data_IF_559642662160
#
_entry.id   IF_559642662160
#
_cell.length_a   1.000
_cell.length_b   1.000
_cell.length_c   1.000
_cell.angle_alpha   90.00
_cell.angle_beta   90.00
_cell.angle_gamma   90.00
#
_symmetry.space_group_name_H-M   'P 1'
#
loop_
_entity.id
_entity.type
_entity.pdbx_description
1 polymer ?
#
# COMPACT_ATOMS: atom_id res chain seq x y z
N UNK A 1 -28.65 28.82 -6.84
CA UNK A 1 -27.33 29.28 -6.30
C UNK A 1 -26.25 28.30 -6.23
N UNK A 2 -26.92 26.90 -5.22
CA UNK A 2 -26.23 25.64 -5.46
C UNK A 2 -25.84 25.40 -6.61
N UNK A 3 -26.17 25.02 -7.82
CA UNK A 3 -26.43 24.16 -8.74
C UNK A 3 -24.96 25.35 -9.89
N UNK A 4 -24.86 26.16 -9.92
CA UNK A 4 -24.37 27.68 -10.10
C UNK A 4 -22.89 27.20 -9.42
N UNK A 5 -22.57 27.17 -8.15
CA UNK A 5 -21.59 26.82 -7.39
C UNK A 5 -20.71 25.58 -7.82
N UNK A 6 -21.86 24.63 -7.79
CA UNK A 6 -21.40 23.39 -7.59
C UNK A 6 -20.53 23.23 -10.14
N UNK A 7 -21.01 24.20 -10.86
CA UNK A 7 -20.44 24.20 -12.39
C UNK A 7 -18.89 24.78 -11.63
N UNK A 8 -18.77 26.07 -11.20
CA UNK A 8 -17.80 26.53 -10.99
C UNK A 8 -17.06 25.87 -10.27
N UNK A 9 -17.11 25.37 -8.97
CA UNK A 9 -15.97 24.68 -8.39
C UNK A 9 -15.91 23.17 -8.61
N UNK A 10 -16.80 22.74 -9.41
CA UNK A 10 -16.48 21.20 -9.89
C UNK A 10 -15.57 21.40 -11.26
N UNK A 11 -16.00 22.49 -12.11
CA UNK A 11 -14.97 22.84 -13.17
C UNK A 11 -13.37 22.89 -12.57
N UNK A 12 -13.68 23.86 -11.52
CA UNK A 12 -12.43 24.30 -10.77
C UNK A 12 -11.15 23.18 -10.55
N UNK A 13 -11.87 22.02 -9.62
CA UNK A 13 -11.69 21.07 -9.55
C UNK A 13 -11.21 19.53 -10.09
N UNK A 14 -11.97 19.65 -11.22
CA UNK A 14 -11.57 18.98 -12.53
C UNK A 14 -10.28 19.72 -13.26
N UNK A 15 -9.77 20.72 -13.62
CA UNK A 15 -9.04 21.45 -14.22
C UNK A 15 -7.78 21.08 -13.34
N UNK A 16 -8.09 21.40 -12.19
CA UNK A 16 -6.74 20.72 -10.74
C UNK A 16 -6.34 19.46 -11.17
N UNK A 17 -7.55 18.75 -10.93
CA UNK A 17 -7.00 17.23 -11.66
C UNK A 17 -6.63 16.82 -12.21
N UNK A 18 -7.06 17.55 -14.04
CA UNK A 18 -6.16 17.11 -15.01
C UNK A 18 -4.62 17.93 -15.03
N UNK A 19 -4.25 19.02 -14.59
CA UNK A 19 -3.29 19.44 -14.03
C UNK A 19 -2.20 18.15 -13.25
N UNK A 20 -2.92 18.36 -12.18
CA UNK A 20 -2.22 16.85 -11.24
C UNK A 20 -1.51 15.64 -12.17
N UNK A 21 -2.37 15.29 -12.84
CA UNK A 21 -2.34 13.87 -13.89
C UNK A 21 -1.51 14.28 -14.48
N UNK A 22 -1.21 15.82 -15.60
CA UNK A 22 -0.13 15.92 -16.09
C UNK A 22 1.18 16.16 -15.63
N UNK A 23 0.83 16.41 -14.48
CA UNK A 23 2.09 16.85 -13.89
C UNK A 23 3.01 15.37 -13.05
N UNK A 24 1.99 14.55 -12.63
CA UNK A 24 2.24 13.15 -12.03
C UNK A 24 2.73 12.08 -13.36
N UNK A 25 2.68 12.19 -14.56
CA UNK A 25 3.28 11.99 -16.15
C UNK A 25 4.20 12.13 -16.34
N UNK A 26 4.31 13.35 -16.35
CA UNK A 26 5.28 14.19 -17.40
C UNK A 26 6.58 14.56 -16.54
N UNK A 27 6.57 15.07 -15.20
CA UNK A 27 7.93 15.63 -14.50
C UNK A 27 8.44 14.63 -13.54
N UNK A 28 9.64 13.99 -13.79
CA UNK A 28 10.25 13.02 -13.21
C UNK A 28 10.40 13.47 -11.55
N UNK A 29 10.31 12.57 -10.73
CA UNK A 29 10.45 12.65 -9.17
C UNK A 29 9.36 13.11 -8.87
N UNK A 30 8.63 14.68 -9.26
CA UNK A 30 7.61 15.30 -8.25
C UNK A 30 6.44 14.61 -8.95
N UNK A 31 6.70 13.87 -10.09
CA UNK A 31 5.25 13.43 -10.58
C UNK A 31 4.70 12.27 -9.81
N UNK A 32 6.05 11.22 -9.08
CA UNK A 32 5.80 10.15 -8.08
C UNK A 32 5.22 10.67 -7.03
N UNK A 33 5.32 11.90 -6.28
CA UNK A 33 5.18 12.77 -5.33
C UNK A 33 3.28 12.92 -5.63
N UNK A 34 3.14 13.76 -6.27
CA UNK A 34 2.31 14.16 -6.91
C UNK A 34 0.79 13.30 -7.22
N UNK A 35 1.39 11.87 -7.57
CA UNK A 35 0.41 10.85 -8.13
C UNK A 35 -0.57 10.62 -6.73
N UNK A 36 -0.20 10.53 -5.52
CA UNK A 36 -0.66 10.39 -4.65
C UNK A 36 -1.22 11.81 -3.94
N UNK A 37 -1.34 12.65 -4.70
CA UNK A 37 -2.38 14.11 -4.55
C UNK A 37 -3.77 13.61 -5.49
N UNK A 38 -3.58 13.06 -6.62
CA UNK A 38 -4.72 12.76 -7.56
C UNK A 38 -6.35 12.30 -6.73
N UNK A 39 -6.52 11.68 -6.04
CA UNK A 39 -7.58 11.11 -5.15
C UNK A 39 -8.14 12.95 -4.42
N UNK A 40 -7.48 14.04 -3.96
CA UNK A 40 -7.72 15.20 -3.41
C UNK A 40 -8.86 16.06 -4.31
N UNK A 41 -8.55 15.92 -5.29
CA UNK A 41 -10.29 16.64 -6.15
C UNK A 41 -11.80 15.51 -5.89
N UNK A 42 -11.09 14.82 -6.47
CA UNK A 42 -12.19 14.28 -5.54
C UNK A 42 -13.06 13.87 -4.49
N UNK A 43 -12.19 13.84 -3.58
CA UNK A 43 -12.38 13.89 -1.77
C UNK A 43 -13.13 14.68 -2.04
N UNK A 44 -12.44 16.45 -2.23
CA UNK A 44 -13.29 17.47 -2.05
C UNK A 44 -14.55 17.78 -2.45
N UNK A 45 -14.74 17.07 -3.72
CA UNK A 45 -15.54 17.46 -4.35
C UNK A 45 -16.89 16.60 -3.85
N UNK A 46 -16.39 15.43 -3.47
CA UNK A 46 -17.47 14.53 -2.68
C UNK A 46 -18.00 14.43 -1.31
N UNK A 47 -17.10 15.29 -0.56
CA UNK A 47 -17.43 16.08 0.90
C UNK A 47 -18.10 17.22 0.60
N UNK A 48 -17.78 18.05 -0.47
CA UNK A 48 -19.06 19.50 -1.07
C UNK A 48 -20.10 19.06 -1.37
N UNK A 49 -20.47 18.21 -2.27
CA UNK A 49 -21.59 17.63 -2.99
C UNK A 49 -22.37 16.85 -2.94
N UNK A 50 -23.19 16.26 -3.61
CA UNK A 50 -23.57 14.84 -3.47
C UNK A 50 -23.34 13.59 -4.17
N UNK A 51 -22.80 12.55 -3.83
CA UNK A 51 -22.35 11.14 -4.45
C UNK A 51 -22.69 11.47 -6.01
N UNK A 52 -23.91 11.33 -6.22
CA UNK A 52 -23.62 11.94 -8.10
C UNK A 52 -22.65 12.97 -8.78
N UNK A 53 -23.41 13.76 -8.14
CA UNK A 53 -21.96 14.98 -9.01
C UNK A 53 -20.65 14.73 -8.76
N UNK A 54 -19.97 13.85 -7.71
CA UNK A 54 -18.66 13.34 -7.63
C UNK A 54 -18.60 12.54 -8.96
N UNK A 55 -19.07 11.35 -9.12
CA UNK A 55 -19.36 10.76 -10.11
C UNK A 55 -19.30 11.61 -11.74
N UNK A 56 -20.29 12.16 -12.07
CA UNK A 56 -20.47 13.41 -12.61
C UNK A 56 -19.10 14.03 -13.05
N UNK A 57 -17.90 14.53 -12.55
CA UNK A 57 -16.89 15.13 -12.55
C UNK A 57 -16.02 14.06 -12.81
N UNK A 58 -16.00 13.00 -11.93
CA UNK A 58 -15.26 11.74 -12.47
C UNK A 58 -15.50 11.16 -14.20
N UNK A 59 -16.98 11.21 -14.78
CA UNK A 59 -16.86 10.92 -16.28
C UNK A 59 -16.56 11.86 -17.20
N UNK A 60 -16.63 13.17 -16.35
CA UNK A 60 -16.17 13.64 -17.51
C UNK A 60 -14.16 13.81 -17.30
N UNK A 61 -14.01 14.00 -16.42
CA UNK A 61 -12.31 13.40 -16.22
C UNK A 61 -11.84 12.88 -16.84
N UNK A 62 -12.65 11.31 -17.22
CA UNK A 62 -12.13 10.19 -17.71
C UNK A 62 -12.20 10.43 -19.34
N UNK A 63 -13.45 11.17 -19.94
CA UNK A 63 -13.48 11.38 -20.90
C UNK A 63 -12.54 12.72 -21.78
N UNK A 64 -12.32 13.40 -20.90
CA UNK A 64 -11.14 14.04 -21.13
C UNK A 64 -9.69 13.47 -21.34
N UNK A 65 -9.30 12.28 -20.37
CA UNK A 65 -8.09 12.19 -20.12
C UNK A 65 -8.14 10.54 -21.23
N UNK A 66 -9.51 10.39 -21.98
CA UNK A 66 -9.30 9.75 -23.00
C UNK A 66 -8.80 10.16 -24.30
N UNK A 67 -9.34 11.43 -24.48
CA UNK A 67 -8.98 12.18 -25.59
C UNK A 67 -7.42 13.00 -25.65
N UNK A 68 -6.89 13.11 -24.87
CA UNK A 68 -5.73 13.87 -24.15
C UNK A 68 -4.57 13.51 -23.65
N UNK A 69 -4.51 11.93 -23.11
CA UNK A 69 -3.84 11.34 -22.27
C UNK A 69 -3.54 10.09 -22.97
N UNK A 70 -2.22 9.21 -22.61
CA UNK A 70 -1.64 8.03 -22.99
C UNK A 70 -3.01 6.99 -21.82
N UNK A 71 -2.43 5.35 -22.38
CA UNK A 71 -3.38 4.29 -21.69
C UNK A 71 -3.07 4.45 -20.04
N UNK A 72 -2.25 5.05 -19.84
CA UNK A 72 -1.42 4.88 -18.27
C UNK A 72 -2.43 5.55 -17.26
N UNK A 73 -2.41 6.98 -18.50
CA UNK A 73 -3.53 8.62 -17.50
C UNK A 73 -4.79 7.82 -17.39
N UNK A 74 -5.25 7.07 -18.41
CA UNK A 74 -6.63 6.26 -18.02
C UNK A 74 -6.89 5.49 -16.97
N UNK A 75 -5.97 4.72 -16.53
CA UNK A 75 -5.64 3.79 -15.41
C UNK A 75 -5.42 4.60 -14.38
N UNK A 76 -4.63 5.41 -14.32
CA UNK A 76 -4.37 6.88 -12.88
C UNK A 76 -6.21 7.31 -12.61
N UNK A 77 -6.77 7.73 -13.57
CA UNK A 77 -8.09 8.30 -13.66
C UNK A 77 -8.59 7.63 -13.45
N UNK A 78 -9.07 5.98 -13.66
CA UNK A 78 -10.01 5.02 -13.31
C UNK A 78 -9.49 4.68 -11.52
N UNK A 79 -8.06 4.56 -11.15
CA UNK A 79 -7.94 4.49 -9.58
C UNK A 79 -8.00 5.36 -8.47
N UNK A 80 -7.30 6.30 -8.93
CA UNK A 80 -7.19 7.68 -7.82
C UNK A 80 -8.74 8.55 -8.03
N UNK A 81 -9.06 8.41 -8.89
CA UNK A 81 -10.54 8.98 -8.98
C UNK A 81 -11.64 8.08 -8.19
N UNK A 82 -12.23 7.04 -8.33
CA UNK A 82 -12.67 6.41 -7.80
C UNK A 82 -12.06 6.23 -6.36
N UNK A 83 -11.00 6.00 -6.02
CA UNK A 83 -10.71 5.96 -4.64
C UNK A 83 -10.51 7.58 -4.09
N UNK A 84 -10.54 8.86 -4.64
CA UNK A 84 -11.17 9.97 -3.91
C UNK A 84 -12.57 9.89 -3.70
N UNK A 85 -13.16 9.28 -4.32
CA UNK A 85 -15.10 9.62 -4.17
C UNK A 85 -14.94 8.51 -2.57
N UNK A 86 -14.41 7.40 -2.74
CA UNK A 86 -14.51 6.41 -1.73
C UNK A 86 -14.27 7.14 -0.10
N UNK A 87 -12.67 7.67 -0.25
CA UNK A 87 -12.50 7.98 0.97
C UNK A 87 -13.07 9.94 0.62
N UNK A 88 -13.75 10.43 0.17
CA UNK A 88 -14.48 11.44 -0.11
C UNK A 88 -15.85 11.03 0.97
N UNK A 89 -16.30 9.94 0.40
CA UNK A 89 -17.49 9.33 1.71
C UNK A 89 -17.11 8.81 2.58
N UNK A 90 -16.04 7.91 3.12
CA UNK A 90 -15.91 7.94 4.39
C UNK A 90 -15.46 9.53 5.42
N UNK A 91 -14.75 10.04 4.98
CA UNK A 91 -14.46 11.28 5.57
C UNK A 91 -15.73 12.14 5.89
N UNK A 92 -16.71 12.79 4.65
CA UNK A 92 -18.10 13.00 5.00
C UNK A 92 -18.61 12.34 6.00
N UNK A 93 -18.64 11.19 6.66
CA UNK A 93 -19.19 10.19 7.13
C UNK A 93 -18.28 10.36 8.90
N UNK A 94 -17.71 11.23 8.72
CA UNK A 94 -16.29 11.14 10.04
C UNK A 94 -16.02 10.15 10.63
N UNK A 95 -15.71 8.98 9.27
CA UNK A 95 -14.92 7.78 9.95
C UNK A 95 -13.98 7.63 10.70
N UNK A 96 -13.87 6.74 11.67
CA UNK A 96 -12.47 6.59 12.02
C UNK A 96 -10.98 6.58 11.40
N UNK A 97 -9.76 6.56 11.50
CA UNK A 97 -8.94 6.44 10.24
C UNK A 97 -8.62 5.23 10.35
N UNK A 98 -8.62 4.22 11.04
CA UNK A 98 -8.72 2.83 10.98
C UNK A 98 -9.54 2.55 9.93
N UNK A 99 -10.78 2.41 9.83
CA UNK A 99 -12.08 2.41 9.17
C UNK A 99 -11.72 3.05 7.69
N UNK A 100 -11.35 4.53 7.78
CA UNK A 100 -10.44 4.71 6.29
C UNK A 100 -9.66 3.95 5.69
N UNK A 101 -8.49 3.50 6.41
CA UNK A 101 -7.26 3.05 5.99
C UNK A 101 -7.56 1.21 5.18
N UNK A 102 -8.81 0.59 5.81
CA UNK A 102 -9.06 -0.67 5.53
C UNK A 102 -9.81 -0.79 4.15
N UNK A 103 -10.90 0.52 3.67
CA UNK A 103 -11.80 0.61 3.33
C UNK A 103 -11.06 1.56 1.87
N UNK A 104 -9.99 2.17 2.17
CA UNK A 104 -9.23 2.67 1.06
C UNK A 104 -8.24 1.22 0.73
N UNK A 105 -7.71 0.65 1.57
CA UNK A 105 -6.61 -0.62 1.26
C UNK A 105 -7.50 -1.26 0.40
N UNK A 106 -8.74 -1.66 0.73
CA UNK A 106 -9.84 -2.73 -0.41
C UNK A 106 -10.11 -2.14 -1.77
N UNK A 107 -10.47 -0.59 -1.22
CA UNK A 107 -10.77 0.20 -2.49
C UNK A 107 -9.84 0.07 -3.80
N UNK A 108 -8.53 0.43 -3.34
CA UNK A 108 -7.24 0.08 -3.92
C UNK A 108 -6.59 -1.35 -4.41
N UNK A 109 -6.59 -2.52 -3.56
CA UNK A 109 -6.98 -4.02 -4.21
C UNK A 109 -7.84 -4.12 -5.16
N UNK A 110 -9.54 -4.08 -5.10
CA UNK A 110 -9.71 -4.34 -5.80
C UNK A 110 -9.65 -3.65 -7.33
N UNK A 111 -9.34 -2.27 -7.33
CA UNK A 111 -8.84 -1.65 -8.60
C UNK A 111 -7.76 -2.20 -9.63
N UNK A 112 -6.61 -2.69 -8.24
CA UNK A 112 -5.44 -2.90 -8.91
C UNK A 112 -5.87 -4.63 -9.97
N UNK A 113 -6.30 -5.13 -9.36
CA UNK A 113 -7.23 -6.65 -9.63
C UNK A 113 -8.22 -6.30 -10.51
N UNK A 114 -8.94 -5.63 -10.88
CA UNK A 114 -9.64 -5.03 -12.02
C UNK A 114 -8.76 -4.83 -13.42
N UNK A 115 -7.89 -4.32 -12.93
CA UNK A 115 -6.77 -3.42 -13.85
C UNK A 115 -5.99 -4.75 -14.42
N UNK A 116 -5.92 -5.81 -13.32
CA UNK A 116 -4.90 -6.48 -14.01
C UNK A 116 -5.53 -7.73 -14.63
N UNK A 117 -6.78 -7.62 -14.50
CA UNK A 117 -8.01 -8.93 -15.16
C UNK A 117 -7.99 -8.19 -16.56
N UNK A 118 -8.45 -6.55 -16.50
CA UNK A 118 -8.71 -6.28 -17.97
C UNK A 118 -7.46 -6.26 -18.47
N UNK A 119 -6.07 -6.00 -17.95
CA UNK A 119 -5.17 -6.35 -19.00
C UNK A 119 -4.50 -7.90 -19.50
N UNK A 120 -4.79 -8.65 -18.33
CA UNK A 120 -5.14 -10.02 -19.64
C UNK A 120 -6.19 -9.74 -20.45
N UNK A 121 -7.34 -9.92 -20.14
CA UNK A 121 -8.19 -10.01 -21.09
C UNK A 121 -8.24 -8.95 -22.34
N UNK A 122 -8.48 -8.25 -22.15
CA UNK A 122 -8.51 -6.88 -23.14
C UNK A 122 -6.78 -6.81 -24.08
N UNK A 123 -5.92 -6.72 -23.29
CA UNK A 123 -4.47 -6.41 -23.70
C UNK A 123 -3.86 -7.91 -24.05
N UNK A 124 -4.22 -8.99 -23.54
CA UNK A 124 -3.05 -10.00 -23.68
C UNK A 124 -1.78 -9.45 -23.06
N UNK A 125 -1.96 -8.80 -21.75
CA UNK A 125 -1.08 -8.22 -21.05
C UNK A 125 -0.95 -9.15 -19.73
N UNK A 126 0.25 -9.92 -19.30
CA UNK A 126 0.27 -10.36 -17.99
C UNK A 126 1.80 -9.80 -17.17
N UNK A 127 1.07 -8.92 -16.38
CA UNK A 127 2.01 -8.20 -15.83
C UNK A 127 3.39 -9.06 -14.87
N UNK A 128 2.48 -10.37 -14.50
CA UNK A 128 3.29 -11.29 -13.83
C UNK A 128 4.30 -11.52 -14.48
N UNK A 129 4.00 -12.53 -15.49
CA UNK A 129 5.46 -12.93 -16.17
C UNK A 129 5.95 -11.85 -16.88
N UNK A 130 5.53 -11.46 -17.33
CA UNK A 130 6.53 -10.30 -17.68
C UNK A 130 7.34 -9.78 -16.82
N UNK A 131 7.33 -9.45 -15.18
CA UNK A 131 7.80 -10.06 -14.24
C UNK A 131 8.89 -10.68 -14.42
N UNK A 132 8.26 -12.04 -14.11
CA UNK A 132 8.93 -13.09 -14.36
C UNK A 132 10.48 -13.48 -15.52
N UNK A 133 9.70 -13.01 -16.64
CA UNK A 133 10.48 -12.87 -17.94
C UNK A 133 12.06 -11.83 -17.53
N UNK A 134 11.61 -10.49 -17.09
CA UNK A 134 12.43 -9.23 -17.09
C UNK A 134 13.29 -10.76 -16.00
N UNK A 135 13.06 -10.68 -14.64
CA UNK A 135 13.65 -11.56 -13.40
C UNK A 135 15.06 -12.87 -14.59
N UNK A 136 14.53 -13.79 -15.34
CA UNK A 136 14.83 -14.67 -15.67
C UNK A 136 15.65 -13.98 -16.64
N UNK A 137 15.48 -12.86 -17.63
CA UNK A 137 16.75 -12.31 -18.43
C UNK A 137 17.97 -11.66 -17.70
N UNK A 138 17.22 -11.23 -16.23
CA UNK A 138 18.53 -10.72 -15.30
C UNK A 138 19.39 -11.67 -15.19
N UNK A 139 18.93 -12.63 -14.45
CA UNK A 139 19.91 -13.67 -14.25
C UNK A 139 20.83 -14.42 -15.47
N UNK A 140 20.02 -14.87 -16.63
CA UNK A 140 20.96 -14.92 -17.67
C UNK A 140 22.00 -13.73 -17.96
N UNK A 141 21.66 -12.75 -18.21
CA UNK A 141 22.98 -11.43 -18.62
C UNK A 141 23.78 -11.68 -16.78
N UNK A 142 23.27 -11.44 -16.07
CA UNK A 142 24.22 -11.76 -14.83
C UNK A 142 25.39 -13.14 -15.04
N UNK A 143 24.58 -14.03 -15.39
CA UNK A 143 25.94 -15.42 -15.59
C UNK A 143 26.52 -14.69 -16.71
N UNK A 144 26.44 -14.39 -17.83
CA UNK A 144 27.15 -14.06 -18.70
C UNK A 144 28.51 -13.08 -18.30
N UNK A 145 27.78 -11.75 -17.77
CA UNK A 145 28.73 -11.04 -16.96
C UNK A 145 29.90 -11.61 -15.72
N UNK A 146 29.33 -12.72 -15.35
CA UNK A 146 30.39 -13.19 -14.11
C UNK A 146 31.37 -14.56 -14.97
N UNK A 147 30.59 -15.18 -16.11
CA UNK A 147 31.23 -16.18 -16.85
C UNK A 147 32.56 -14.83 -17.65
N UNK A 148 32.41 -13.79 -18.02
CA UNK A 148 33.65 -13.13 -18.75
C UNK A 148 34.41 -12.82 -18.20
N UNK A 149 33.80 -12.41 -15.78
CA UNK A 149 35.01 -12.08 -15.63
C UNK A 149 35.83 -13.16 -14.54
N UNK A 150 35.53 -14.35 -15.52
CA UNK A 150 36.21 -15.53 -14.61
C UNK A 150 35.60 -16.17 -13.33
N UNK A 151 34.28 -15.37 -13.26
CA UNK A 151 33.40 -16.05 -11.52
C UNK A 151 32.03 -16.87 -11.77
N UNK A 152 31.82 -17.79 -12.46
CA UNK A 152 30.86 -18.34 -13.28
C UNK A 152 30.05 -18.69 -12.17
N UNK A 153 28.82 -18.39 -11.94
CA UNK A 153 27.52 -18.44 -11.11
C UNK A 153 27.37 -20.60 -11.40
N UNK A 154 27.67 -20.69 -9.85
CA UNK A 154 27.61 -21.98 -9.05
C UNK A 154 26.34 -22.77 -9.94
N UNK A 155 25.92 -24.02 -9.75
CA UNK A 155 24.26 -24.27 -10.29
C UNK A 155 23.86 -24.16 -8.92
N UNK A 156 24.29 -24.53 -7.91
CA UNK A 156 23.40 -24.18 -6.33
C UNK A 156 22.95 -22.15 -6.64
N UNK A 157 23.55 -21.29 -6.75
CA UNK A 157 23.30 -20.19 -6.83
C UNK A 157 22.53 -20.10 -8.44
N UNK A 158 22.39 -20.61 -9.40
CA UNK A 158 21.11 -21.04 -10.33
C UNK A 158 20.31 -21.41 -9.68
N UNK A 159 19.99 -22.26 -8.82
CA UNK A 159 18.87 -22.66 -8.33
C UNK A 159 17.89 -21.75 -7.02
N UNK A 160 18.94 -21.35 -6.45
CA UNK A 160 18.66 -20.01 -5.48
C UNK A 160 17.66 -19.14 -6.66
N UNK A 161 18.38 -18.58 -7.64
CA UNK A 161 17.15 -17.14 -8.83
C UNK A 161 16.05 -18.23 -8.65
N UNK A 162 16.24 -19.41 -9.27
CA UNK A 162 14.79 -19.92 -9.82
C UNK A 162 13.79 -19.78 -8.66
N UNK A 163 14.44 -20.63 -7.54
CA UNK A 163 13.68 -20.71 -6.14
C UNK A 163 12.78 -19.39 -6.19
N UNK A 164 14.10 -18.05 -5.83
CA UNK A 164 13.27 -16.44 -5.64
C UNK A 164 12.29 -16.16 -6.47
N UNK A 165 12.39 -16.77 -7.94
CA UNK A 165 11.37 -16.56 -9.05
C UNK A 165 10.00 -16.81 -8.71
N UNK A 166 10.27 -18.56 -8.19
CA UNK A 166 9.01 -18.97 -7.34
C UNK A 166 8.21 -18.60 -6.43
N UNK A 167 8.94 -18.36 -5.53
CA UNK A 167 8.82 -17.51 -4.08
C UNK A 167 7.60 -16.19 -4.50
N UNK A 168 8.74 -15.69 -5.55
CA UNK A 168 7.82 -14.03 -5.87
C UNK A 168 6.87 -14.29 -6.26
N UNK A 169 6.47 -15.54 -7.32
CA UNK A 169 4.84 -15.83 -7.74
C UNK A 169 3.84 -16.09 -6.50
N UNK A 170 4.80 -16.95 -5.79
CA UNK A 170 3.59 -17.82 -4.39
C UNK A 170 3.17 -16.45 -3.35
N UNK A 171 4.18 -15.38 -3.28
CA UNK A 171 4.06 -14.45 -2.76
C UNK A 171 2.99 -13.07 -2.89
N UNK A 172 2.79 -13.50 -4.18
CA UNK A 172 2.51 -11.90 -5.29
C UNK A 172 1.12 -11.58 -4.96
N UNK A 173 0.45 -11.85 -4.23
CA UNK A 173 -1.14 -11.75 -3.62
C UNK A 173 -0.94 -10.97 -2.10
N UNK A 174 0.04 -11.35 -1.88
CA UNK A 174 0.08 -10.23 -0.57
C UNK A 174 1.18 -9.51 -0.14
N UNK A 175 2.16 -8.80 -1.56
CA UNK A 175 2.61 -7.67 -2.67
C UNK A 175 1.22 -7.14 -3.22
N UNK A 176 0.60 -7.40 -3.55
CA UNK A 176 -0.77 -6.84 -4.25
C UNK A 176 -1.66 -5.91 -2.80
N UNK A 177 -1.65 -6.54 -1.51
CA UNK A 177 -2.50 -6.29 -0.09
C UNK A 177 -1.48 -5.34 0.07
N UNK A 178 -0.32 -5.24 0.47
CA UNK A 178 0.95 -3.99 0.99
C UNK A 178 1.10 -3.03 0.03
N UNK A 179 0.89 -3.07 -1.12
CA UNK A 179 1.21 -2.06 -1.70
C UNK A 179 -0.43 -1.32 -1.89
N UNK A 180 -1.55 -1.51 -1.52
CA UNK A 180 -2.84 -1.47 -1.74
C UNK A 180 -2.93 -0.61 -0.29
N UNK A 181 -2.64 -1.17 0.64
CA UNK A 181 -2.04 -0.70 1.81
C UNK A 181 -1.72 0.72 2.16
N UNK A 182 -0.13 0.63 1.67
CA UNK A 182 0.42 1.78 1.12
C UNK A 182 0.05 2.71 1.21
N UNK A 183 -0.39 2.62 -0.63
CA UNK A 183 -0.98 3.30 -1.23
C UNK A 183 -2.45 4.30 -0.34
N UNK A 184 -3.20 3.53 0.32
CA UNK A 184 -4.08 3.99 0.94
C UNK A 184 -3.87 5.16 2.01
N UNK A 185 -2.82 4.63 3.00
CA UNK A 185 -2.36 5.05 4.09
C UNK A 185 -1.62 6.40 3.46
N UNK A 186 -0.34 6.32 2.53
CA UNK A 186 -0.11 8.04 2.03
C UNK A 186 -1.56 8.78 1.61
N UNK A 187 -2.02 8.14 1.19
CA UNK A 187 -3.71 9.08 0.31
C UNK A 187 -4.03 9.65 1.56
N UNK A 188 -4.15 9.05 2.54
CA UNK A 188 -5.17 9.58 3.79
C UNK A 188 -4.16 10.84 4.49
N UNK A 189 -2.78 10.43 4.54
CA UNK A 189 -2.15 11.24 5.27
C UNK A 189 -2.27 12.61 4.55
N UNK A 190 -2.00 12.56 3.04
CA UNK A 190 -1.59 13.95 2.07
C UNK A 190 -3.19 14.26 2.52
N UNK A 191 -3.86 13.79 2.09
CA UNK A 191 -5.42 14.40 2.13
C UNK A 191 -6.02 14.53 3.22
N UNK A 192 -5.88 14.11 4.92
CA UNK A 192 -6.43 14.47 5.93
C UNK A 192 -5.28 16.00 6.06
N UNK A 193 -4.03 16.15 6.05
CA UNK A 193 -3.62 17.22 5.87
C UNK A 193 -3.73 18.26 5.06
N UNK A 194 -4.42 17.95 3.84
CA UNK A 194 -4.87 18.44 3.25
C UNK A 194 -6.07 19.73 3.53
N UNK A 195 -7.21 18.90 3.69
CA UNK A 195 -8.62 18.83 4.35
C UNK A 195 -8.29 19.51 5.51
N UNK A 196 -7.68 19.84 6.26
CA UNK A 196 -7.41 20.55 7.53
C UNK A 196 -6.80 21.89 6.96
N UNK A 197 -6.17 21.70 6.48
CA UNK A 197 -5.73 23.00 5.69
C UNK A 197 -6.70 23.65 5.19
N UNK A 198 -7.65 23.07 4.63
CA UNK A 198 -8.98 23.69 3.65
C UNK A 198 -10.17 23.72 4.86
N UNK A 199 -9.59 24.13 6.02
CA UNK A 199 -10.74 23.91 7.26
C UNK A 199 -12.03 23.08 7.62
N UNK A 200 -12.01 21.34 6.59
CA UNK A 200 -12.34 20.02 6.83
C UNK A 200 -12.49 19.67 7.91
N UNK A 201 -13.73 19.49 9.20
CA UNK A 201 -12.84 18.54 10.03
C UNK A 201 -13.04 16.83 9.55
N UNK A 202 -11.92 16.87 10.24
CA UNK A 202 -11.36 15.34 9.96
C UNK A 202 -10.78 14.48 11.22
N UNK A 203 -11.23 13.41 11.36
CA UNK A 203 -10.17 12.82 12.42
C UNK A 203 -8.93 12.78 11.97
N UNK A 204 -8.17 13.08 12.49
CA UNK A 204 -6.20 12.89 13.05
C UNK A 204 -6.23 11.66 12.56
N UNK A 205 -5.12 11.12 11.87
CA UNK A 205 -4.33 10.15 12.13
C UNK A 205 -3.61 10.20 13.21
N UNK A 206 -3.87 8.86 13.88
CA UNK A 206 -2.80 8.59 14.94
C UNK A 206 -1.53 8.76 15.11
N UNK A 207 -0.77 9.00 16.13
CA UNK A 207 0.89 9.77 15.70
C UNK A 207 1.55 8.11 15.66
N UNK A 208 2.34 8.22 15.03
CA UNK A 208 2.87 6.19 14.70
C UNK A 208 3.32 5.53 15.66
N UNK A 209 3.76 6.43 17.20
CA UNK A 209 3.61 5.77 19.00
C UNK A 209 2.57 5.30 19.02
N UNK A 210 1.64 5.68 18.67
CA UNK A 210 0.34 5.70 19.75
C UNK A 210 -0.86 4.74 18.79
N UNK A 211 -0.23 3.96 17.43
CA UNK A 211 -0.89 3.10 16.86
C UNK A 211 -0.39 1.52 17.33
N UNK A 212 -1.64 1.03 17.67
CA UNK A 212 -2.22 -0.28 18.16
C UNK A 212 -2.81 -0.98 17.33
N UNK A 213 -2.41 -2.16 16.91
CA UNK A 213 -3.31 -3.18 16.74
C UNK A 213 -4.05 -3.87 17.25
N UNK A 214 -5.27 -4.38 16.64
CA UNK A 214 -6.32 -5.59 17.63
C UNK A 214 -5.56 -6.33 18.16
N UNK A 215 -5.44 -6.87 19.53
CA UNK A 215 -5.44 -7.92 20.11
C UNK A 215 -5.31 -9.15 19.67
N UNK A 216 -6.41 -9.16 18.85
CA UNK A 216 -6.90 -10.40 18.03
C UNK A 216 -5.64 -11.12 16.95
N UNK A 217 -4.72 -10.13 16.56
CA UNK A 217 -3.56 -10.49 15.55
C UNK A 217 -3.11 -11.47 16.02
N UNK A 218 -2.44 -11.29 17.29
CA UNK A 218 -1.56 -12.19 17.99
C UNK A 218 -2.11 -13.47 18.01
N UNK A 219 -3.59 -13.86 18.48
CA UNK A 219 -4.44 -14.93 18.47
C UNK A 219 -4.68 -15.59 17.37
N UNK A 220 -4.90 -14.82 16.08
CA UNK A 220 -4.94 -15.28 15.04
C UNK A 220 -3.31 -16.28 14.02
N UNK A 221 -2.32 -14.92 14.39
CA UNK A 221 -1.14 -16.23 14.49
C UNK A 221 -0.51 -16.87 15.19
N UNK A 222 -0.89 -17.20 16.41
CA UNK A 222 -0.75 -18.24 17.11
C UNK A 222 -1.92 -19.95 16.72
N UNK A 223 -2.49 -19.29 16.49
CA UNK A 223 -3.81 -21.13 15.36
C UNK A 223 -2.98 -20.56 14.02
N UNK A 224 -2.60 -20.06 13.96
CA UNK A 224 -2.17 -20.06 11.98
C UNK A 224 -0.47 -20.97 12.25
N UNK A 225 0.39 -20.63 13.35
CA UNK A 225 1.20 -21.42 13.79
C UNK A 225 1.48 -22.65 13.17
N UNK A 226 0.27 -23.01 14.45
CA UNK A 226 -0.32 -24.07 14.69
C UNK A 226 -0.85 -25.20 13.88
N UNK A 227 -1.45 -24.41 13.09
CA UNK A 227 -2.17 -25.11 11.40
C UNK A 227 -0.58 -25.42 11.02
N UNK A 228 -0.45 -24.25 10.54
CA UNK A 228 1.30 -24.54 9.66
C UNK A 228 2.29 -25.66 9.94
N UNK A 229 2.51 -25.97 11.62
CA UNK A 229 3.22 -26.89 11.81
C UNK A 229 2.87 -28.31 12.09
N UNK A 230 1.59 -28.33 11.94
CA UNK A 230 0.67 -29.49 11.81
C UNK A 230 0.00 -30.32 10.68
N UNK A 231 -0.38 -28.98 10.05
CA UNK A 231 -0.58 -29.69 8.57
C UNK A 231 0.73 -29.47 7.75
N UNK A 232 0.65 -30.94 6.91
CA UNK A 232 1.35 -30.99 6.02
C UNK A 232 1.11 -30.72 4.45
N UNK A 233 1.94 -29.61 3.99
CA UNK A 233 1.22 -29.10 2.71
C UNK A 233 2.26 -28.97 1.90
N UNK A 234 2.27 -29.43 0.62
CA UNK A 234 2.10 -29.93 -0.98
C UNK A 234 3.00 -28.20 -1.30
N UNK A 235 4.56 -28.33 -1.78
CA UNK A 235 4.87 -27.21 -2.10
C UNK A 235 3.81 -26.53 -3.31
N UNK A 236 3.52 -27.21 -4.15
CA UNK A 236 2.58 -26.94 -5.69
C UNK A 236 0.98 -26.52 -5.18
N UNK A 237 0.89 -26.75 -4.09
CA UNK A 237 -0.53 -26.85 -3.49
C UNK A 237 -1.05 -25.61 -3.61
N UNK A 238 -2.14 -25.15 -3.65
CA UNK A 238 -3.45 -23.79 -3.65
C UNK A 238 -3.12 -23.50 -2.01
N UNK A 239 -3.30 -24.83 -1.05
CA UNK A 239 -2.91 -24.24 0.07
C UNK A 239 -1.70 -23.80 1.02
N UNK A 240 -0.34 -24.11 0.20
CA UNK A 240 1.03 -23.40 0.21
C UNK A 240 0.71 -22.03 -0.28
N UNK A 241 0.14 -21.50 -0.93
CA UNK A 241 0.35 -20.81 -1.19
C UNK A 241 -0.56 -19.28 -0.04
N UNK A 242 -1.97 -19.80 0.20
CA UNK A 242 -2.66 -19.47 1.23
C UNK A 242 -1.49 -19.20 2.48
N UNK A 243 -0.84 -19.89 2.97
CA UNK A 243 -0.43 -20.41 3.79
C UNK A 243 1.13 -18.97 3.61
N UNK A 244 1.50 -19.20 2.59
CA UNK A 244 2.97 -18.59 2.47
C UNK A 244 2.70 -17.28 2.40
N UNK A 245 1.11 -16.60 1.99
CA UNK A 245 0.47 -15.43 2.38
C UNK A 245 0.38 -14.76 3.34
N UNK A 246 -0.08 -15.31 3.90
CA UNK A 246 -0.88 -15.17 5.25
C UNK A 246 0.76 -14.94 6.71
N UNK A 247 1.62 -15.55 6.17
CA UNK A 247 3.04 -15.65 7.18
C UNK A 247 3.54 -14.35 6.48
N UNK A 248 3.34 -13.96 5.11
CA UNK A 248 3.78 -12.85 5.20
C UNK A 248 3.11 -11.35 5.55
N UNK A 249 1.67 -11.61 5.34
CA UNK A 249 1.05 -10.51 6.20
C UNK A 249 1.14 -10.40 7.67
N UNK A 250 0.78 -11.45 8.50
CA UNK A 250 0.99 -11.73 10.03
C UNK A 250 2.70 -11.01 10.39
N UNK A 251 3.54 -11.78 9.32
CA UNK A 251 5.22 -10.91 9.69
C UNK A 251 5.13 -9.62 9.89
N UNK A 252 4.47 -9.17 8.57
CA UNK A 252 4.53 -7.29 8.29
C UNK A 252 3.58 -6.27 9.25
N UNK A 253 2.64 -7.10 9.58
CA UNK A 253 1.74 -6.56 10.37
C UNK A 253 2.11 -6.36 12.10
N UNK A 254 2.82 -7.85 12.54
CA UNK A 254 3.58 -7.84 13.30
C UNK A 254 4.86 -6.76 13.98
N UNK A 255 6.14 -6.51 12.22
CA UNK A 255 7.05 -6.21 12.25
C UNK A 255 6.70 -4.43 12.51
N UNK A 256 5.30 -4.14 12.06
CA UNK A 256 5.06 -2.84 12.07
C UNK A 256 4.40 -2.67 13.80
N UNK A 257 3.84 -3.35 14.39
CA UNK A 257 3.51 -2.72 15.96
C UNK A 257 4.78 -2.95 16.60
N UNK A 258 5.90 -4.17 15.98
CA UNK A 258 7.23 -4.00 17.12
C UNK A 258 7.86 -2.94 16.59
N UNK A 259 7.91 -2.03 15.74
CA UNK A 259 8.16 -0.58 15.42
C UNK A 259 7.32 0.56 16.02
N UNK A 260 6.44 0.59 16.00
CA UNK A 260 5.24 1.04 16.80
C UNK A 260 5.84 1.34 18.35
N UNK A 261 6.05 -0.18 18.71
CA UNK A 261 5.86 -0.42 20.21
C UNK A 261 7.67 0.48 20.74
N UNK A 262 8.54 0.01 19.40
CA UNK A 262 10.05 0.54 19.57
C UNK A 262 9.98 2.13 20.06
N UNK A 263 8.96 2.93 18.98
CA UNK A 263 8.51 4.51 18.78
C UNK A 263 8.31 4.72 20.10
N UNK A 264 7.09 4.00 21.14
CA UNK A 264 6.64 4.19 22.19
C UNK A 264 7.35 4.22 22.94
N UNK A 265 8.48 3.14 23.51
CA UNK A 265 9.26 3.38 24.25
C UNK A 265 10.19 4.37 24.91
N UNK A 266 10.76 4.64 23.21
CA UNK A 266 12.07 5.36 23.19
C UNK A 266 10.95 6.95 23.45
N UNK A 267 9.99 7.01 23.02
CA UNK A 267 9.21 8.35 23.73
C UNK A 267 8.71 8.48 25.05
N UNK A 268 8.76 7.27 25.73
CA UNK A 268 8.19 6.80 27.30
C UNK A 268 9.33 7.53 28.35
N UNK A 269 10.74 6.85 27.69
CA UNK A 269 11.72 6.68 28.69
C UNK A 269 12.53 8.61 27.84
N UNK A 270 11.97 8.95 27.71
CA UNK A 270 12.82 10.30 27.06
C UNK A 270 13.99 10.26 26.48
N UNK A 271 13.67 8.96 25.47
CA UNK A 271 15.40 9.01 24.33
C UNK A 271 14.87 10.04 23.29
N UNK A 272 16.10 9.77 21.85
CA UNK A 272 15.90 11.13 21.12
C UNK A 272 14.92 10.17 19.80
N UNK A 273 14.46 11.10 19.03
CA UNK A 273 13.44 10.71 17.80
C UNK A 273 14.38 9.89 17.18
N UNK A 274 15.56 9.72 17.35
CA UNK A 274 17.11 9.13 16.47
C UNK A 274 16.43 7.18 16.91
N UNK A 275 16.60 7.19 18.21
CA UNK A 275 16.28 5.76 18.13
C UNK A 275 14.75 5.12 17.21
N UNK A 276 13.68 5.71 17.15
CA UNK A 276 13.31 4.79 16.54
C UNK A 276 13.45 4.88 14.45
N UNK A 277 14.30 6.16 14.35
CA UNK A 277 14.41 6.46 13.18
C UNK A 277 15.52 5.17 12.30
N UNK A 278 16.61 5.23 13.67
CA UNK A 278 17.79 4.12 13.50
C UNK A 278 17.06 2.91 13.82
N UNK A 279 16.20 2.52 14.34
CA UNK A 279 15.68 1.14 14.54
C UNK A 279 14.87 0.43 13.34
N UNK A 280 14.15 1.71 12.48
CA UNK A 280 13.17 1.85 11.49
C UNK A 280 14.07 1.62 10.17
N UNK A 281 15.35 2.16 10.28
CA UNK A 281 16.09 1.99 9.23
C UNK A 281 17.00 0.44 9.39
N UNK A 282 17.69 -0.06 10.36
CA UNK A 282 17.96 -0.84 11.06
C UNK A 282 17.24 -2.21 10.67
N UNK A 283 16.32 -1.81 10.49
CA UNK A 283 15.09 -3.07 10.10
C UNK A 283 14.79 -3.37 8.81
N UNK A 284 15.07 -2.33 8.01
CA UNK A 284 15.04 -2.71 6.65
C UNK A 284 16.12 -2.78 5.71
N UNK A 285 17.35 -2.44 6.62
CA UNK A 285 18.54 -3.54 5.68
C UNK A 285 19.49 -4.65 6.22
N UNK A 286 18.97 -4.77 7.81
CA UNK A 286 19.20 -5.92 8.16
C UNK A 286 17.96 -7.08 8.30
N UNK A 287 17.97 -7.78 7.70
CA UNK A 287 17.01 -8.74 7.52
C UNK A 287 16.74 -9.46 8.83
N UNK A 288 17.74 -10.03 9.30
CA UNK A 288 18.24 -10.53 10.37
C UNK A 288 17.20 -9.99 11.87
N UNK A 289 17.05 -8.47 11.79
CA UNK A 289 16.11 -7.93 12.84
C UNK A 289 14.47 -8.04 12.63
N UNK A 290 14.19 -8.77 11.38
CA UNK A 290 13.06 -8.85 10.93
C UNK A 290 12.32 -9.70 12.87
N UNK A 291 12.42 -10.91 12.15
CA UNK A 291 12.14 -11.91 13.72
C UNK A 291 11.96 -11.26 14.65
N UNK A 292 13.26 -10.43 15.03
CA UNK A 292 13.40 -9.87 16.64
C UNK A 292 12.92 -8.87 16.96
N UNK A 293 11.73 -8.06 15.94
CA UNK A 293 10.70 -6.89 16.08
C UNK A 293 9.77 -7.14 15.99
N UNK A 294 9.68 -8.80 14.89
CA UNK A 294 8.15 -9.58 15.00
C UNK A 294 8.02 -10.01 16.64
N UNK A 295 8.74 -10.28 16.93
CA UNK A 295 9.05 -10.69 18.79
C UNK A 295 8.16 -9.61 19.49
N UNK A 296 8.84 -8.87 19.45
CA UNK A 296 8.40 -7.42 20.58
C UNK A 296 7.27 -7.01 19.50
N UNK A 297 6.88 -7.10 18.42
CA UNK A 297 5.22 -6.81 18.45
C UNK A 297 4.48 -7.68 19.18
N UNK A 298 4.41 -9.35 19.04
CA UNK A 298 3.87 -9.95 19.87
C UNK A 298 3.59 -9.60 21.44
N UNK A 299 5.30 -9.97 21.85
CA UNK A 299 5.13 -9.49 23.17
C UNK A 299 3.87 -8.27 23.85
N UNK A 300 4.48 -7.21 22.93
CA UNK A 300 3.49 -5.77 22.99
C UNK A 300 1.72 -5.96 23.31
N UNK A 301 1.09 -6.96 22.02
CA UNK A 301 0.20 -7.22 22.09
C UNK A 301 -0.27 -8.09 22.77
N UNK A 302 0.19 -9.37 22.72
CA UNK A 302 0.09 -10.43 23.91
C UNK A 302 -0.23 -9.78 25.13
N UNK A 303 0.98 -9.59 25.82
CA UNK A 303 1.03 -8.70 27.23
C UNK A 303 0.44 -7.25 27.43
N UNK A 304 -0.13 -6.36 26.17
CA UNK A 304 -0.31 -5.58 26.54
C UNK A 304 0.81 -4.50 27.13
N UNK A 305 1.87 -4.42 27.06
CA UNK A 305 3.09 -4.46 27.54
C UNK A 305 3.44 -2.58 27.28
N UNK A 306 2.38 -2.06 26.88
CA UNK A 306 2.21 -0.12 26.78
C UNK A 306 1.34 0.09 28.46
N UNK A 307 0.32 -0.82 28.36
CA UNK A 307 -0.44 -0.62 29.28
C UNK A 307 0.56 -0.65 30.50
N UNK A 308 1.22 -1.07 31.16
CA UNK A 308 1.66 -1.57 32.19
C UNK A 308 3.66 -0.24 32.48
N UNK A 309 3.57 0.11 31.31
CA UNK A 309 4.76 0.89 31.08
C UNK A 309 4.43 2.46 30.90
N UNK A 310 3.12 2.80 30.50
CA UNK A 310 2.85 3.97 30.38
C UNK A 310 1.80 4.39 31.38
N UNK A 311 1.79 3.35 32.74
CA UNK A 311 1.14 3.85 34.11
C UNK A 311 1.59 4.29 34.79
#
# INVERSE_FOLDING_TARGET
MRQARFITEGAALLAIYVMLLFISMYVPILGTVVTFALPLPFILLTIRYKLSNAFVIFTAAFLIVVFVSQPIGLVKTVVFGLMGIVLGCMYKKQRKPLEILITGSLAYLISIMLIYVASIKFFNIDFIKQIQNMFNKSVVQSEKIASVAGMPISKEQKELFVQMNDILQTVFPSILVMVSVCLSWITIIISGSALKKLKHDVIPWPKFKDIQLPKSIVWYYVIFILLSTFIKVEPTSYLHMVFSNLYVIFALLLVLQGLTFITFLAHSKGFTKGVPIISFIACMFIPMLFPLVTILGIIDLGISLRSKIGG
#
